data_IF_652358209297
#
_entry.id   IF_652358209297
#
_cell.length_a   1.000
_cell.length_b   1.000
_cell.length_c   1.000
_cell.angle_alpha   90.00
_cell.angle_beta   90.00
_cell.angle_gamma   90.00
#
_symmetry.space_group_name_H-M   'P 1'
#
loop_
_entity.id
_entity.type
_entity.pdbx_description
1 polymer ?
#
# COMPACT_ATOMS: atom_id res chain seq x y z
N UNK A 1 -1.25 -19.64 -16.74
CA UNK A 1 -0.70 -18.36 -15.70
C UNK A 1 -1.53 -17.50 -14.95
N UNK A 2 -1.03 -17.45 -13.84
CA UNK A 2 -1.63 -17.07 -12.98
C UNK A 2 -0.41 -16.04 -12.00
N UNK A 3 -1.20 -14.85 -12.06
CA UNK A 3 -0.14 -13.76 -11.64
C UNK A 3 -0.70 -13.33 -10.34
N UNK A 4 0.34 -12.71 -9.13
CA UNK A 4 -0.28 -12.19 -7.80
C UNK A 4 -0.15 -10.51 -7.97
N UNK A 5 -1.42 -10.37 -7.75
CA UNK A 5 -1.38 -8.30 -7.58
C UNK A 5 -1.32 -8.04 -6.31
N UNK A 6 -0.32 -6.83 -6.10
CA UNK A 6 0.21 -6.44 -5.07
C UNK A 6 -0.36 -5.21 -4.78
N UNK A 7 -0.81 -4.85 -3.42
CA UNK A 7 -1.46 -3.74 -3.22
C UNK A 7 -1.27 -3.13 -1.76
N UNK A 8 -0.83 -1.86 -1.78
CA UNK A 8 -0.55 -1.00 -0.71
C UNK A 8 -2.17 0.20 -1.01
N UNK A 9 -2.55 -0.02 0.43
CA UNK A 9 -4.07 0.97 0.25
C UNK A 9 -4.06 2.08 0.56
N UNK A 10 -2.77 2.54 0.93
CA UNK A 10 -2.63 4.02 1.57
C UNK A 10 -3.79 4.80 1.75
N UNK A 11 -4.44 5.82 1.27
CA UNK A 11 -5.48 6.35 1.82
C UNK A 11 -6.95 6.08 1.80
N UNK A 12 -7.21 4.74 0.93
CA UNK A 12 -8.08 4.13 0.54
C UNK A 12 -8.56 3.41 2.04
N UNK A 13 -8.00 2.89 2.67
CA UNK A 13 -8.13 2.16 3.98
C UNK A 13 -8.46 3.59 4.96
N UNK A 14 -9.08 3.09 6.01
CA UNK A 14 -10.01 4.08 7.09
C UNK A 14 -9.15 3.56 8.02
N UNK A 15 -8.66 4.50 8.98
CA UNK A 15 -7.68 4.57 10.52
C UNK A 15 -8.32 3.62 11.34
N UNK A 16 -9.45 3.57 11.25
CA UNK A 16 -10.26 2.54 12.37
C UNK A 16 -10.16 1.39 12.09
N UNK A 17 -10.03 0.78 10.68
CA UNK A 17 -9.54 -0.52 9.87
C UNK A 17 -8.46 -1.01 10.39
N UNK A 18 -7.33 0.06 9.99
CA UNK A 18 -5.83 0.25 9.93
C UNK A 18 -5.95 -0.39 11.90
N UNK A 19 -6.05 0.40 12.62
CA UNK A 19 -5.68 0.17 13.81
C UNK A 19 -6.29 -1.09 14.37
N UNK A 20 -7.58 -1.48 14.09
CA UNK A 20 -7.91 -2.80 14.37
C UNK A 20 -7.43 -4.12 13.95
N UNK A 21 -6.65 -3.85 12.91
CA UNK A 21 -5.68 -5.15 11.98
C UNK A 21 -4.33 -5.03 12.40
N UNK A 22 -3.80 -3.95 12.16
CA UNK A 22 -2.05 -3.76 12.71
C UNK A 22 -2.39 -2.65 13.31
N UNK A 23 -1.71 -2.49 14.46
CA UNK A 23 -1.81 -1.17 15.84
C UNK A 23 -1.06 -0.33 14.85
N UNK A 24 0.21 -1.09 14.42
CA UNK A 24 1.21 -0.63 14.22
C UNK A 24 1.51 0.11 12.83
N UNK A 25 0.67 0.10 11.96
CA UNK A 25 0.41 0.55 10.43
C UNK A 25 0.15 2.16 10.27
N UNK A 26 1.40 2.80 9.82
CA UNK A 26 0.65 4.15 9.79
C UNK A 26 -0.09 4.57 8.86
N UNK A 27 -1.41 5.20 8.87
CA UNK A 27 -2.11 5.95 7.94
C UNK A 27 -1.76 7.19 7.12
N UNK A 28 -0.49 6.36 5.55
CA UNK A 28 -0.15 7.23 4.55
C UNK A 28 -0.42 7.29 3.44
N UNK A 29 -0.30 8.44 2.54
CA UNK A 29 -0.58 8.61 1.48
C UNK A 29 0.19 8.82 0.70
N UNK A 30 0.42 8.92 -0.52
CA UNK A 30 1.33 9.47 -1.58
C UNK A 30 0.71 11.34 -2.06
N UNK A 31 -0.54 11.28 -1.70
CA UNK A 31 -1.00 12.86 -1.86
C UNK A 31 -1.62 13.27 -0.55
N UNK A 32 -1.36 14.75 -0.19
CA UNK A 32 -2.18 14.78 1.11
C UNK A 32 -4.01 15.87 0.48
N UNK A 33 -4.25 14.44 0.08
CA UNK A 33 -5.83 14.77 -0.61
C UNK A 33 -6.78 14.17 -0.06
N UNK A 34 -8.03 14.49 1.10
CA UNK A 34 -9.07 14.02 1.43
C UNK A 34 -9.63 13.13 0.38
N UNK A 35 -9.95 11.44 0.72
CA UNK A 35 -11.32 10.76 0.48
C UNK A 35 -12.45 11.20 0.82
N UNK A 36 -13.71 11.86 0.08
CA UNK A 36 -14.73 12.40 0.82
C UNK A 36 -15.22 11.60 1.62
N UNK A 37 -14.70 10.32 1.95
CA UNK A 37 -15.15 9.56 2.84
C UNK A 37 -14.40 9.58 4.46
N UNK A 38 -13.51 10.30 4.45
CA UNK A 38 -12.74 10.46 5.64
C UNK A 38 -12.54 11.77 5.86
N UNK A 39 -12.45 11.44 7.61
CA UNK A 39 -12.20 12.56 8.81
C UNK A 39 -10.72 13.39 8.90
N UNK A 40 -9.80 12.31 8.39
CA UNK A 40 -8.51 13.25 8.53
C UNK A 40 -7.65 12.83 6.80
N UNK A 41 -7.26 13.69 7.08
CA UNK A 41 -6.07 13.69 5.85
C UNK A 41 -4.72 12.89 5.77
N UNK A 42 -4.33 11.93 5.56
CA UNK A 42 -3.40 11.19 5.28
C UNK A 42 -1.89 12.11 5.68
N UNK A 43 -0.57 12.21 6.29
CA UNK A 43 -0.26 12.61 6.45
C UNK A 43 1.06 12.27 5.45
N UNK A 44 1.66 12.82 4.55
CA UNK A 44 2.15 12.89 2.83
C UNK A 44 3.87 11.68 3.78
N UNK A 45 4.24 10.96 2.99
CA UNK A 45 5.03 10.09 2.84
C UNK A 45 6.86 10.62 2.70
N UNK A 46 7.50 10.09 3.68
CA UNK A 46 8.82 10.96 3.60
C UNK A 46 9.71 10.29 2.50
N UNK A 47 10.86 10.77 1.69
CA UNK A 47 11.94 10.02 1.26
C UNK A 47 12.36 9.01 1.71
N UNK A 48 12.27 8.46 3.61
CA UNK A 48 12.77 7.46 3.98
C UNK A 48 12.01 6.23 3.74
N UNK A 49 10.58 6.54 3.68
CA UNK A 49 8.95 5.46 3.92
C UNK A 49 9.38 5.21 2.34
N UNK A 50 9.26 6.00 1.71
CA UNK A 50 9.07 5.65 0.17
C UNK A 50 10.09 4.59 -0.28
N UNK A 51 11.58 4.65 0.10
CA UNK A 51 12.09 3.85 -0.13
C UNK A 51 12.00 2.58 0.87
N UNK A 52 11.65 2.47 1.71
CA UNK A 52 10.75 1.58 2.86
C UNK A 52 10.22 0.64 1.56
N UNK A 53 8.86 1.39 1.42
CA UNK A 53 7.60 0.56 0.45
C UNK A 53 8.38 0.07 -0.83
N UNK A 54 9.19 0.53 -1.18
CA UNK A 54 10.08 0.16 -2.46
C UNK A 54 10.59 -1.35 -2.18
N UNK A 55 11.35 -1.71 -1.36
CA UNK A 55 11.91 -2.65 -0.15
C UNK A 55 11.07 -3.86 0.18
N UNK A 56 9.60 -3.46 0.36
CA UNK A 56 8.80 -3.78 0.91
C UNK A 56 7.77 -4.70 -0.45
N UNK A 57 7.58 -3.76 -1.70
CA UNK A 57 7.09 -4.47 -2.87
C UNK A 57 8.24 -5.64 -3.15
N UNK A 58 9.59 -5.22 -2.89
CA UNK A 58 10.53 -6.50 -3.82
C UNK A 58 10.59 -7.63 -3.37
N UNK A 59 10.18 -7.70 -1.79
CA UNK A 59 9.99 -8.75 -0.45
C UNK A 59 8.91 -9.44 -1.18
N UNK A 60 7.97 -8.58 -1.26
CA UNK A 60 6.64 -9.02 -1.79
C UNK A 60 6.77 -10.18 -3.07
N UNK A 61 7.45 -9.52 -3.89
CA UNK A 61 7.49 -10.28 -5.05
C UNK A 61 8.57 -11.76 -4.86
N UNK A 62 9.38 -11.19 -4.32
CA UNK A 62 10.47 -12.72 -3.39
C UNK A 62 9.25 -13.45 -3.09
N UNK A 63 8.55 -13.36 -2.46
CA UNK A 63 7.29 -14.17 -1.58
C UNK A 63 6.66 -15.04 -2.63
N UNK A 64 5.76 -13.85 -3.37
CA UNK A 64 5.41 -14.43 -4.74
C UNK A 64 6.02 -15.55 -5.64
N UNK A 65 7.20 -15.06 -5.90
CA UNK A 65 8.15 -15.99 -6.51
C UNK A 65 7.89 -17.35 -5.88
N UNK A 66 8.26 -17.87 -4.51
CA UNK A 66 8.61 -18.62 -3.62
C UNK A 66 7.25 -19.27 -3.51
N UNK A 67 5.99 -18.67 -3.51
CA UNK A 67 4.21 -19.73 -3.60
C UNK A 67 4.19 -20.31 -4.81
N UNK A 68 4.92 -20.04 -5.91
CA UNK A 68 5.13 -20.51 -7.15
C UNK A 68 4.43 -20.08 -8.13
N UNK A 69 4.15 -18.31 -7.78
CA UNK A 69 3.74 -17.44 -8.69
C UNK A 69 4.13 -17.51 -9.97
N UNK A 70 3.91 -16.87 -11.52
CA UNK A 70 4.42 -16.95 -12.63
C UNK A 70 4.81 -15.26 -13.08
N UNK A 71 4.22 -14.82 -11.85
CA UNK A 71 4.51 -13.27 -11.70
C UNK A 71 3.64 -12.40 -11.32
N UNK A 72 4.17 -11.13 -11.15
CA UNK A 72 3.81 -10.06 -9.82
C UNK A 72 3.00 -9.08 -10.90
N UNK A 73 1.78 -8.38 -10.38
CA UNK A 73 0.93 -7.43 -10.78
C UNK A 73 1.06 -6.53 -9.86
N UNK A 74 1.74 -5.33 -10.00
CA UNK A 74 1.48 -3.51 -9.49
C UNK A 74 -0.01 -2.85 -9.13
N UNK A 75 -0.80 -3.01 -8.33
CA UNK A 75 -2.01 -2.08 -8.45
C UNK A 75 -1.46 -0.55 -8.24
N UNK A 76 -1.61 -0.03 -8.98
CA UNK A 76 -1.36 1.25 -9.53
C UNK A 76 -2.56 2.41 -9.76
N UNK A 77 -3.29 1.68 -9.61
CA UNK A 77 -5.20 1.98 -10.13
C UNK A 77 -5.99 2.34 -8.77
N UNK A 78 -7.07 3.32 -9.03
CA UNK A 78 -8.22 3.60 -7.97
C UNK A 78 -7.67 4.39 -6.54
N UNK A 79 -6.54 5.09 -6.85
CA UNK A 79 -6.53 5.96 -5.54
C UNK A 79 -5.67 5.18 -4.53
N UNK A 80 -5.01 4.07 -4.52
CA UNK A 80 -4.30 3.11 -3.47
C UNK A 80 -3.06 3.70 -3.66
N UNK A 81 -2.18 3.66 -3.02
CA UNK A 81 -0.77 4.15 -2.56
C UNK A 81 0.18 4.84 -3.46
N UNK A 82 -0.15 4.41 -4.61
CA UNK A 82 0.65 4.36 -6.01
C UNK A 82 -0.13 5.44 -6.94
N UNK A 83 -1.23 5.76 -6.82
CA UNK A 83 -2.46 6.71 -7.38
C UNK A 83 -1.95 7.87 -7.09
#
# INVERSE_FOLDING_TARGET
>A
MITLQLWALGRATTPKVLTSQIPLLDYVSSLPKLFATHSATPPALTIHEIKEYIQDYAQAVKNAMKAGFDGVEIMGTSGYLIN
#
